data_IF_725969861991
#
_entry.id   IF_725969861991
#
_cell.length_a   1.000
_cell.length_b   1.000
_cell.length_c   1.000
_cell.angle_alpha   90.00
_cell.angle_beta   90.00
_cell.angle_gamma   90.00
#
_symmetry.space_group_name_H-M   'P 1'
#
loop_
_entity.id
_entity.type
_entity.pdbx_description
1 polymer ?
#
# COMPACT_ATOMS: atom_id res chain seq x y z
N UNK A 1 23.50 -8.41 -11.12
CA UNK A 1 24.34 -8.71 -10.16
C UNK A 1 24.66 -7.30 -8.79
N UNK A 2 24.75 -6.05 -9.40
CA UNK A 2 24.89 -4.94 -8.46
C UNK A 2 23.62 -4.28 -7.62
N UNK A 3 22.28 -4.87 -8.56
CA UNK A 3 21.23 -4.76 -7.53
C UNK A 3 20.70 -5.30 -6.83
N UNK A 4 21.19 -6.82 -6.81
CA UNK A 4 20.82 -7.62 -6.23
C UNK A 4 21.94 -7.20 -4.74
N UNK A 5 23.37 -7.15 -4.82
CA UNK A 5 24.10 -6.34 -3.89
C UNK A 5 23.21 -5.25 -3.33
N UNK A 6 22.57 -4.18 -3.68
CA UNK A 6 22.16 -3.46 -2.51
C UNK A 6 20.99 -4.22 -1.98
N UNK A 7 20.40 -4.36 -2.62
CA UNK A 7 19.21 -5.53 -1.18
C UNK A 7 19.73 -5.99 -0.28
N UNK A 8 20.83 -7.11 -0.51
CA UNK A 8 21.69 -7.75 0.87
C UNK A 8 22.02 -6.87 1.55
N UNK A 9 22.89 -5.81 0.64
CA UNK A 9 22.91 -4.36 2.16
C UNK A 9 21.88 -4.18 2.71
N UNK A 10 20.54 -3.46 1.84
CA UNK A 10 19.53 -3.36 3.08
C UNK A 10 19.00 -3.89 3.69
N UNK A 11 18.93 -5.21 3.14
CA UNK A 11 18.93 -6.22 4.33
C UNK A 11 19.45 -6.78 5.81
N UNK A 12 20.74 -6.67 5.09
CA UNK A 12 21.81 -6.42 6.69
C UNK A 12 21.54 -5.14 7.28
N UNK A 13 21.49 -4.06 6.91
CA UNK A 13 21.33 -2.55 7.83
C UNK A 13 19.38 -3.11 8.54
N UNK A 14 19.19 -3.22 7.62
CA UNK A 14 17.68 -3.57 8.71
C UNK A 14 18.00 -4.67 9.82
N UNK A 15 18.63 -5.85 9.78
CA UNK A 15 18.87 -6.79 10.81
C UNK A 15 19.62 -5.97 11.72
N UNK A 16 21.21 -5.32 11.23
CA UNK A 16 21.76 -4.24 12.06
C UNK A 16 20.97 -3.53 13.53
N UNK A 17 19.91 -2.99 12.60
CA UNK A 17 18.91 -2.00 13.22
C UNK A 17 18.03 -2.80 14.00
N UNK A 18 17.75 -3.97 14.06
CA UNK A 18 16.54 -4.69 14.48
C UNK A 18 15.17 -4.69 13.64
N UNK A 19 15.06 -4.30 12.16
CA UNK A 19 14.17 -3.67 11.51
C UNK A 19 13.99 -4.75 11.05
N UNK A 20 12.31 -5.65 10.70
CA UNK A 20 12.23 -6.21 9.70
C UNK A 20 12.10 -5.70 8.00
N UNK A 21 12.20 -6.80 7.16
CA UNK A 21 12.12 -6.21 5.29
C UNK A 21 11.35 -7.20 5.19
N UNK A 22 10.04 -6.39 4.53
CA UNK A 22 9.44 -6.68 3.24
C UNK A 22 10.10 -6.88 1.80
N UNK A 23 9.90 -7.81 1.14
CA UNK A 23 11.01 -7.71 -0.46
C UNK A 23 9.44 -7.68 -1.12
N UNK A 24 9.10 -6.60 -2.23
CA UNK A 24 8.51 -6.76 -2.77
C UNK A 24 8.55 -6.66 -4.52
N UNK A 25 7.95 -6.83 -5.11
CA UNK A 25 8.12 -6.24 -7.11
C UNK A 25 6.91 -5.39 -6.83
N UNK A 26 7.67 -4.15 -7.16
CA UNK A 26 6.83 -3.32 -6.58
C UNK A 26 6.59 -2.34 -8.31
N UNK A 27 6.76 -2.66 -9.57
CA UNK A 27 6.74 -2.57 -10.81
C UNK A 27 7.47 -3.51 -11.77
N UNK A 28 6.58 -4.31 -12.24
CA UNK A 28 7.00 -5.27 -13.61
C UNK A 28 7.01 -4.75 -14.91
N UNK A 29 7.32 -4.38 -15.67
CA UNK A 29 7.65 -4.25 -17.04
C UNK A 29 5.83 -4.77 -17.80
N UNK A 30 5.60 -5.78 -17.13
CA UNK A 30 4.44 -6.39 -17.75
C UNK A 30 3.45 -6.17 -16.39
N UNK A 31 3.40 -5.18 -15.60
CA UNK A 31 2.44 -4.36 -14.75
C UNK A 31 2.59 -3.45 -14.22
N UNK A 32 2.18 -2.14 -14.25
CA UNK A 32 2.65 -1.10 -13.62
C UNK A 32 1.26 -0.62 -13.46
N UNK A 33 0.79 -0.21 -12.07
CA UNK A 33 -0.50 -0.43 -11.71
C UNK A 33 -1.35 1.29 -11.80
N UNK A 34 -0.05 2.51 -12.22
CA UNK A 34 -0.42 3.33 -13.09
C UNK A 34 -0.30 3.94 -14.43
N UNK A 35 -0.26 2.55 -14.92
CA UNK A 35 -0.15 2.85 -16.19
C UNK A 35 -1.24 1.03 -17.10
N UNK A 36 -2.16 1.24 -16.77
CA UNK A 36 -3.29 0.33 -16.79
C UNK A 36 -3.68 -0.41 -18.25
N UNK A 37 -3.22 0.46 -19.36
CA UNK A 37 -3.69 0.57 -20.79
C UNK A 37 -2.73 -0.58 -21.65
N UNK A 38 -1.51 -0.67 -20.62
CA UNK A 38 -0.27 -1.12 -21.23
C UNK A 38 0.31 -2.55 -20.69
N UNK A 39 -1.04 -3.08 -19.50
CA UNK A 39 -0.65 -4.24 -18.55
C UNK A 39 -0.55 -5.60 -19.82
N UNK A 40 0.35 -6.16 -19.70
CA UNK A 40 0.51 -7.51 -20.34
C UNK A 40 0.21 -9.03 -19.66
N UNK A 41 0.71 -8.64 -18.10
CA UNK A 41 0.62 -9.71 -16.94
C UNK A 41 -0.40 -10.52 -16.77
N UNK A 42 -1.69 -9.94 -16.86
CA UNK A 42 -2.70 -10.62 -16.94
C UNK A 42 -3.66 -11.36 -18.09
N UNK A 43 -2.84 -11.10 -19.51
CA UNK A 43 -2.93 -12.29 -20.75
C UNK A 43 -1.87 -13.01 -20.73
N UNK A 44 -0.79 -12.44 -20.63
CA UNK A 44 0.32 -13.28 -20.90
C UNK A 44 0.71 -14.59 -19.75
N UNK A 45 0.72 -15.62 -20.56
CA UNK A 45 1.42 -16.88 -19.82
C UNK A 45 2.91 -16.43 -19.58
N UNK A 46 3.49 -16.14 -20.56
CA UNK A 46 4.52 -16.22 -20.78
C UNK A 46 5.61 -14.75 -19.77
N UNK A 47 4.54 -13.72 -19.41
CA UNK A 47 4.80 -12.83 -18.15
C UNK A 47 4.32 -12.98 -16.51
N UNK A 48 3.71 -14.00 -16.85
CA UNK A 48 3.18 -14.66 -15.38
C UNK A 48 4.61 -15.74 -15.14
N UNK A 49 5.03 -17.04 -16.20
CA UNK A 49 6.46 -17.94 -15.62
C UNK A 49 7.53 -17.12 -15.68
N UNK A 50 7.79 -15.50 -16.28
CA UNK A 50 8.98 -14.75 -15.58
C UNK A 50 8.46 -14.34 -14.45
N UNK A 51 7.71 -13.77 -13.73
CA UNK A 51 7.08 -13.03 -12.59
C UNK A 51 7.64 -14.52 -11.47
N UNK A 52 7.24 -16.28 -11.92
CA UNK A 52 7.37 -16.98 -11.23
C UNK A 52 8.58 -17.85 -11.38
N UNK A 53 9.83 -16.91 -12.54
CA UNK A 53 11.14 -17.19 -12.53
C UNK A 53 11.76 -16.28 -11.49
N UNK A 54 11.12 -15.32 -11.49
CA UNK A 54 11.96 -14.18 -10.82
C UNK A 54 12.28 -14.44 -9.33
N UNK A 55 10.69 -14.76 -8.84
CA UNK A 55 10.23 -15.06 -7.51
C UNK A 55 11.51 -16.43 -7.04
N UNK A 56 11.20 -17.50 -8.19
CA UNK A 56 12.61 -18.83 -8.03
C UNK A 56 13.86 -18.45 -7.59
N UNK A 57 14.39 -17.68 -8.38
CA UNK A 57 15.96 -17.00 -8.34
C UNK A 57 15.78 -15.55 -6.91
N UNK A 58 15.10 -15.63 -6.57
CA UNK A 58 15.06 -14.48 -5.58
C UNK A 58 15.17 -15.33 -4.46
N UNK A 59 14.46 -16.10 -4.33
CA UNK A 59 14.10 -17.32 -3.50
C UNK A 59 15.18 -17.86 -3.16
N UNK A 60 16.08 -18.55 -4.36
CA UNK A 60 17.50 -19.01 -3.94
C UNK A 60 17.97 -18.23 -3.48
N UNK A 61 17.95 -17.07 -3.42
CA UNK A 61 19.35 -16.02 -3.19
C UNK A 61 18.87 -15.56 -1.96
N UNK A 62 17.72 -15.64 -1.35
CA UNK A 62 17.04 -14.64 -0.29
C UNK A 62 16.71 -15.56 1.12
N UNK A 63 16.65 -17.18 0.62
CA UNK A 63 16.33 -18.40 1.48
C UNK A 63 17.17 -18.19 2.76
N UNK A 64 18.47 -17.56 3.17
CA UNK A 64 19.56 -17.57 3.76
C UNK A 64 18.80 -16.46 5.13
N UNK A 65 18.12 -15.93 4.86
CA UNK A 65 17.43 -14.59 5.82
C UNK A 65 16.60 -15.48 6.54
N UNK A 66 16.67 -15.34 7.84
CA UNK A 66 15.22 -16.18 8.54
C UNK A 66 13.66 -15.35 8.58
N UNK A 67 12.93 -16.15 8.59
CA UNK A 67 11.38 -15.22 8.68
C UNK A 67 11.13 -13.99 9.51
N UNK A 68 11.43 -14.18 10.69
CA UNK A 68 11.65 -13.25 11.64
C UNK A 68 12.37 -11.60 10.81
N UNK A 69 13.08 -11.99 10.03
CA UNK A 69 13.61 -10.69 9.58
C UNK A 69 13.36 -10.44 7.89
N UNK A 70 12.95 -11.36 7.02
CA UNK A 70 12.58 -11.27 5.50
C UNK A 70 11.11 -12.43 5.72
N UNK A 71 10.54 -11.06 5.12
CA UNK A 71 9.23 -11.85 4.02
C UNK A 71 8.96 -11.14 2.44
N UNK A 72 8.29 -11.93 2.03
CA UNK A 72 8.64 -11.48 0.44
C UNK A 72 6.65 -11.21 -0.47
N UNK A 73 6.61 -10.23 -0.46
CA UNK A 73 5.61 -9.06 -1.24
C UNK A 73 5.40 -9.75 -2.57
N UNK A 74 4.54 -10.63 -3.15
CA UNK A 74 4.33 -11.50 -4.49
C UNK A 74 4.03 -10.34 -5.32
N UNK A 75 3.40 -8.89 -5.49
CA UNK A 75 3.30 -8.21 -6.20
C UNK A 75 2.53 -6.88 -5.80
N UNK A 76 3.20 -5.73 -5.63
CA UNK A 76 2.47 -4.33 -5.24
C UNK A 76 1.27 -4.09 -5.89
N UNK A 77 0.05 -3.95 -5.84
CA UNK A 77 -0.93 -3.07 -5.90
C UNK A 77 -1.34 -3.74 -7.63
N UNK A 78 -1.91 -5.31 -7.19
CA UNK A 78 -2.50 -5.75 -8.56
C UNK A 78 -4.07 -5.12 -9.27
N UNK A 79 -3.55 -4.77 -10.50
CA UNK A 79 -4.51 -4.36 -11.00
C UNK A 79 -5.12 -5.67 -12.06
N UNK A 80 -5.56 -6.93 -11.93
CA UNK A 80 -6.24 -7.39 -13.12
C UNK A 80 -7.46 -7.24 -13.61
N UNK A 81 -7.98 -7.50 -14.40
CA UNK A 81 -9.10 -7.28 -15.29
C UNK A 81 -10.19 -7.57 -14.22
N UNK A 82 -10.12 -9.20 -13.79
CA UNK A 82 -10.55 -9.85 -12.60
C UNK A 82 -10.09 -10.15 -11.61
N UNK A 83 -10.79 -10.57 -10.48
CA UNK A 83 -10.60 -10.56 -9.14
C UNK A 83 -9.68 -12.07 -9.67
N UNK A 84 -10.01 -12.90 -9.92
CA UNK A 84 -9.81 -14.74 -10.40
C UNK A 84 -8.34 -14.49 -11.34
N UNK A 85 -8.15 -13.83 -11.60
CA UNK A 85 -7.24 -13.81 -12.72
C UNK A 85 -5.50 -13.60 -11.05
N UNK A 86 -6.04 -12.35 -10.46
CA UNK A 86 -4.97 -12.51 -9.37
C UNK A 86 -4.63 -13.23 -8.36
N UNK A 87 -6.27 -14.35 -7.99
CA UNK A 87 -6.10 -15.43 -7.52
C UNK A 87 -5.71 -16.69 -7.85
N UNK A 88 -5.44 -16.30 -9.02
CA UNK A 88 -4.84 -17.66 -9.91
C UNK A 88 -3.59 -17.82 -9.71
N UNK A 89 -3.25 -16.25 -10.30
CA UNK A 89 -1.26 -15.77 -9.90
C UNK A 89 -0.88 -16.06 -8.93
N UNK A 90 -1.72 -15.60 -7.71
CA UNK A 90 -0.84 -15.65 -6.64
C UNK A 90 -1.16 -16.89 -5.61
N UNK A 91 -1.94 -17.61 -6.21
CA UNK A 91 -2.35 -19.52 -5.65
C UNK A 91 -0.67 -20.11 -6.07
N UNK A 92 -0.92 -19.96 -7.38
CA UNK A 92 0.28 -20.55 -8.32
C UNK A 92 1.49 -20.30 -7.85
N UNK A 93 2.24 -18.78 -7.35
CA UNK A 93 3.07 -18.56 -7.06
C UNK A 93 3.43 -18.80 -5.27
N UNK A 94 2.44 -18.87 -4.78
CA UNK A 94 2.41 -19.05 -3.41
C UNK A 94 2.65 -20.90 -3.41
N UNK A 95 2.25 -21.40 -4.30
CA UNK A 95 2.47 -22.92 -4.43
C UNK A 95 3.83 -23.27 -4.06
N UNK A 96 4.56 -22.68 -5.82
CA UNK A 96 5.76 -23.21 -6.15
C UNK A 96 6.66 -22.05 -4.91
N UNK A 97 6.30 -21.21 -4.27
CA UNK A 97 7.87 -20.79 -3.11
C UNK A 97 7.44 -21.66 -1.71
N UNK A 98 6.47 -22.36 -1.82
CA UNK A 98 6.17 -23.46 -0.59
C UNK A 98 6.82 -24.60 -0.89
N UNK A 99 7.09 -24.48 -2.24
CA UNK A 99 7.92 -26.24 -2.70
C UNK A 99 9.33 -25.55 -2.24
N UNK A 100 10.41 -24.42 -2.22
CA UNK A 100 11.50 -23.75 -2.16
C UNK A 100 11.38 -23.46 -0.70
N UNK A 101 10.97 -22.89 -0.14
CA UNK A 101 10.57 -22.44 1.38
C UNK A 101 9.16 -22.09 1.86
N UNK A 102 8.74 -23.79 2.82
CA UNK A 102 7.57 -23.58 3.10
C UNK A 102 7.24 -23.02 4.33
N UNK A 103 8.12 -22.88 5.08
CA UNK A 103 7.85 -21.70 6.14
C UNK A 103 7.97 -19.94 5.55
N UNK A 104 8.02 -19.73 4.63
CA UNK A 104 8.58 -18.53 4.24
C UNK A 104 7.13 -17.32 4.30
N UNK A 105 7.23 -16.35 5.28
CA UNK A 105 6.42 -15.60 5.13
C UNK A 105 6.18 -14.79 4.11
N UNK A 106 5.13 -15.10 3.61
CA UNK A 106 4.25 -14.47 2.18
C UNK A 106 3.16 -13.31 2.54
N UNK A 107 3.94 -11.52 1.82
CA UNK A 107 2.88 -10.92 1.92
C UNK A 107 1.64 -11.03 0.82
N UNK A 108 0.38 -11.53 0.78
CA UNK A 108 -0.49 -11.55 0.05
C UNK A 108 -0.95 -10.03 0.04
N UNK A 109 -1.33 -9.22 -1.30
CA UNK A 109 -2.13 -8.18 -1.62
C UNK A 109 -3.37 -8.81 -1.92
N UNK A 110 -4.19 -7.63 -2.02
CA UNK A 110 -5.67 -7.83 -2.54
C UNK A 110 -5.55 -6.99 -3.63
N UNK A 111 -6.38 -7.68 -4.93
CA UNK A 111 -6.67 -7.17 -6.06
C UNK A 111 -7.18 -5.34 -6.12
N UNK A 112 -6.87 -4.52 -6.95
CA UNK A 112 -7.77 -3.24 -7.00
C UNK A 112 -6.56 -2.12 -6.61
N UNK A 113 -5.30 -2.38 -7.05
CA UNK A 113 -4.94 -1.49 -5.89
C UNK A 113 -4.46 -1.69 -4.67
N UNK A 114 -4.38 -3.03 -3.81
CA UNK A 114 -4.87 -3.63 -2.31
C UNK A 114 -5.55 -2.66 -2.05
N UNK A 115 -6.67 -2.51 -2.29
CA UNK A 115 -7.92 -1.98 -1.76
C UNK A 115 -8.21 -2.89 -0.82
N UNK A 116 -8.93 -2.05 0.41
CA UNK A 116 -9.46 -2.72 1.36
C UNK A 116 -10.54 -3.54 0.96
N UNK A 117 -11.33 -3.35 0.10
CA UNK A 117 -13.00 -3.67 -0.07
C UNK A 117 -12.60 -4.91 -1.29
N UNK A 118 -11.42 -5.19 -1.75
CA UNK A 118 -11.37 -6.36 -2.91
C UNK A 118 -10.96 -7.76 -2.13
N UNK A 119 -10.53 -7.41 -0.44
CA UNK A 119 -10.37 -8.40 0.64
C UNK A 119 -11.71 -9.46 0.53
N UNK A 120 -12.46 -8.97 0.28
CA UNK A 120 -13.80 -10.00 0.15
C UNK A 120 -13.68 -10.75 -1.28
N UNK A 121 -13.16 -10.43 -2.36
CA UNK A 121 -12.88 -11.55 -3.08
C UNK A 121 -11.32 -11.99 -3.63
N UNK A 122 -10.41 -12.32 -2.64
CA UNK A 122 -9.12 -12.36 -2.74
C UNK A 122 -9.16 -13.34 -2.07
N UNK A 123 -9.14 -15.02 -2.88
CA UNK A 123 -8.52 -16.12 -2.55
C UNK A 123 -7.40 -16.40 -1.52
N UNK A 124 -7.93 -17.23 -0.19
CA UNK A 124 -6.44 -16.91 0.50
C UNK A 124 -6.38 -18.74 1.05
N UNK A 125 -5.00 -19.06 0.99
CA UNK A 125 -4.60 -20.28 0.80
C UNK A 125 -4.94 -20.96 2.33
N UNK A 126 -5.67 -22.24 2.11
CA UNK A 126 -6.17 -22.60 3.48
C UNK A 126 -5.15 -23.50 4.40
N UNK A 127 -4.90 -23.18 5.46
CA UNK A 127 -4.16 -23.88 6.74
C UNK A 127 -2.54 -23.29 6.24
N UNK A 128 -2.56 -22.08 5.63
CA UNK A 128 -1.09 -21.55 5.52
C UNK A 128 -1.02 -20.48 6.87
N UNK A 129 -0.43 -20.35 7.86
CA UNK A 129 -0.20 -19.00 8.84
C UNK A 129 0.84 -18.53 8.16
N UNK A 130 1.09 -18.55 7.37
CA UNK A 130 2.26 -18.22 7.07
C UNK A 130 1.99 -17.00 5.68
N UNK A 131 1.31 -16.60 5.77
CA UNK A 131 0.59 -15.32 4.98
C UNK A 131 0.25 -14.36 5.92
N UNK A 132 0.56 -13.01 5.65
CA UNK A 132 0.10 -11.84 5.85
C UNK A 132 -0.49 -11.00 4.89
N UNK A 133 -2.27 -10.86 5.20
CA UNK A 133 -2.96 -10.04 4.23
C UNK A 133 -2.81 -8.98 4.07
N UNK A 134 -2.17 -7.46 2.83
CA UNK A 134 -2.46 -7.05 2.58
C UNK A 134 -2.92 -5.70 2.28
N UNK A 135 -2.98 -4.73 2.53
CA UNK A 135 -3.91 -3.81 1.92
C UNK A 135 -3.56 -2.30 2.05
N UNK A 136 -3.69 -1.15 1.28
CA UNK A 136 -3.44 0.04 0.97
C UNK A 136 -4.26 0.85 1.70
N UNK A 137 -3.96 1.77 2.14
CA UNK A 137 -5.14 2.87 2.67
C UNK A 137 -4.60 4.10 2.79
N UNK A 138 -5.44 5.27 1.60
CA UNK A 138 -5.39 6.39 1.56
C UNK A 138 -6.70 7.22 1.15
N UNK A 139 -7.57 6.75 2.21
CA UNK A 139 -9.12 7.28 2.20
C UNK A 139 -8.73 8.62 2.96
N UNK A 140 -9.56 9.31 2.75
CA UNK A 140 -10.06 9.49 1.31
C UNK A 140 -8.86 10.41 0.32
N UNK A 141 -9.27 9.87 -0.91
CA UNK A 141 -7.97 10.23 -2.31
C UNK A 141 -7.63 11.40 -2.23
N UNK A 142 -8.52 12.53 -2.06
CA UNK A 142 -9.03 13.80 -2.58
C UNK A 142 -8.12 14.50 -1.18
N UNK A 143 -7.84 14.06 -0.31
CA UNK A 143 -7.11 14.19 0.42
C UNK A 143 -5.24 14.06 0.73
N UNK A 144 -5.85 12.54 0.54
CA UNK A 144 -3.77 12.48 0.71
C UNK A 144 -3.10 12.14 -0.48
N UNK A 145 -3.73 12.91 -1.79
CA UNK A 145 -3.26 12.61 -3.00
C UNK A 145 -3.69 14.37 -3.57
N UNK A 146 -3.69 15.09 -2.61
CA UNK A 146 -3.99 16.60 -2.98
C UNK A 146 -3.14 17.12 -4.08
N UNK A 147 -3.19 17.96 -5.20
CA UNK A 147 -2.53 17.50 -6.15
C UNK A 147 -1.47 16.88 -6.81
N UNK A 148 -1.69 15.30 -6.43
CA UNK A 148 -0.64 15.06 -7.43
C UNK A 148 -0.19 14.76 -8.95
N UNK A 149 0.92 15.14 -8.58
CA UNK A 149 1.21 15.75 -10.61
C UNK A 149 1.01 14.54 -11.32
N UNK A 150 0.77 13.29 -10.78
CA UNK A 150 0.56 11.91 -12.26
C UNK A 150 -1.29 11.92 -12.06
N UNK A 151 -1.77 12.71 -11.35
CA UNK A 151 -3.19 12.39 -11.40
C UNK A 151 -3.82 14.33 -11.85
N UNK A 152 -4.29 14.12 -13.24
CA UNK A 152 -4.17 14.86 -13.79
C UNK A 152 -5.74 15.74 -13.28
N UNK A 153 -6.66 15.01 -13.37
CA UNK A 153 -7.82 16.40 -12.46
C UNK A 153 -7.08 16.69 -11.04
N UNK A 154 -6.57 15.70 -10.35
CA UNK A 154 -5.90 16.89 -8.99
C UNK A 154 -4.89 17.67 -9.16
N UNK A 155 -4.06 17.73 -10.71
CA UNK A 155 -2.72 18.20 -10.21
C UNK A 155 -3.05 19.66 -10.15
N UNK A 156 -3.70 20.12 -10.86
CA UNK A 156 -4.28 21.60 -10.87
C UNK A 156 -5.14 22.22 -10.28
N UNK A 157 -5.65 21.31 -8.89
CA UNK A 157 -7.12 21.50 -8.19
C UNK A 157 -6.64 22.62 -7.11
N UNK A 158 -6.88 23.71 -6.77
CA UNK A 158 -6.69 24.49 -6.02
C UNK A 158 -7.91 24.92 -4.94
N UNK A 159 -8.38 23.99 -4.25
CA UNK A 159 -9.64 23.87 -3.15
C UNK A 159 -8.63 24.21 -1.73
N UNK A 160 -9.33 24.16 -0.70
CA UNK A 160 -8.98 24.35 0.81
C UNK A 160 -10.17 22.98 1.55
N UNK A 161 -8.83 22.07 1.61
CA UNK A 161 -9.17 20.35 2.46
C UNK A 161 -9.41 20.53 4.00
N UNK A 162 -10.64 20.04 4.38
CA UNK A 162 -10.45 20.49 6.11
C UNK A 162 -10.53 18.96 6.32
N UNK A 163 -10.01 18.18 7.54
CA UNK A 163 -10.02 17.66 8.64
C UNK A 163 -9.83 17.89 10.03
N UNK A 164 -10.12 17.15 10.78
CA UNK A 164 -11.72 15.76 10.59
C UNK A 164 -12.70 17.23 9.80
N UNK A 165 -14.05 16.68 9.30
CA UNK A 165 -14.97 17.21 9.04
C UNK A 165 -15.48 17.07 7.59
N UNK A 166 -16.08 17.65 7.03
CA UNK A 166 -16.47 18.12 5.58
C UNK A 166 -14.84 18.19 4.92
N UNK A 167 -14.64 17.31 3.49
CA UNK A 167 -13.35 17.36 3.87
C UNK A 167 -13.56 18.72 2.86
N UNK A 168 -14.61 19.05 1.77
CA UNK A 168 -14.54 20.31 1.13
C UNK A 168 -15.96 21.16 1.16
N UNK A 169 -16.00 22.24 1.43
CA UNK A 169 -17.00 23.12 2.16
C UNK A 169 -17.82 23.28 0.61
N UNK A 170 -19.42 23.37 0.76
CA UNK A 170 -20.34 23.51 -0.47
C UNK A 170 -19.46 24.84 -1.26
N UNK A 171 -19.20 25.89 -0.31
CA UNK A 171 -18.98 27.31 -1.06
C UNK A 171 -17.87 27.22 -2.15
N UNK A 172 -16.63 26.18 -1.35
CA UNK A 172 -15.42 25.93 -2.06
C UNK A 172 -15.76 24.94 -4.11
N UNK A 173 -16.79 24.29 -3.55
CA UNK A 173 -16.90 22.91 -4.32
C UNK A 173 -17.78 24.46 -5.46
N UNK A 174 -18.90 25.30 -5.31
CA UNK A 174 -19.27 25.97 -5.51
C UNK A 174 -18.20 26.94 -6.77
N UNK A 175 -17.03 27.40 -6.52
CA UNK A 175 -15.82 27.72 -6.87
C UNK A 175 -15.52 26.77 -8.03
N UNK A 176 -15.88 25.38 -8.09
CA UNK A 176 -14.85 24.64 -8.87
C UNK A 176 -15.16 24.75 -10.39
N UNK A 177 -14.58 25.22 -11.62
CA UNK A 177 -15.10 25.43 -12.78
C UNK A 177 -14.80 24.32 -14.16
N UNK A 178 -14.03 23.84 -13.68
CA UNK A 178 -13.33 22.84 -14.08
C UNK A 178 -14.19 21.07 -14.13
N UNK A 179 -14.55 20.65 -14.87
CA UNK A 179 -16.01 19.82 -15.22
C UNK A 179 -15.23 18.55 -14.21
N UNK A 180 -14.04 18.15 -14.87
CA UNK A 180 -13.25 16.65 -14.21
C UNK A 180 -12.97 17.30 -13.32
N UNK A 181 -12.73 17.90 -12.47
CA UNK A 181 -12.19 18.23 -10.96
C UNK A 181 -13.38 18.12 -10.60
N UNK A 182 -14.18 18.95 -10.70
CA UNK A 182 -15.65 18.81 -9.80
C UNK A 182 -16.18 17.53 -9.73
N UNK A 183 -16.15 16.62 -11.18
CA UNK A 183 -16.46 15.28 -11.15
C UNK A 183 -15.70 15.08 -9.39
N UNK A 184 -14.24 14.81 -9.53
CA UNK A 184 -13.83 14.13 -8.77
C UNK A 184 -13.55 14.66 -6.91
N UNK A 185 -13.84 16.02 -7.28
CA UNK A 185 -14.32 16.14 -5.97
C UNK A 185 -15.25 15.89 -5.40
N UNK A 186 -16.41 15.72 -6.10
CA UNK A 186 -18.02 15.40 -5.96
C UNK A 186 -18.02 13.89 -5.44
N UNK A 187 -17.29 13.47 -6.28
CA UNK A 187 -17.24 11.61 -5.78
C UNK A 187 -16.20 11.07 -4.38
N UNK A 188 -14.90 12.21 -4.23
CA UNK A 188 -14.62 11.97 -2.73
C UNK A 188 -14.84 12.86 -1.72
N UNK A 189 -15.70 13.59 -1.93
CA UNK A 189 -16.25 15.03 -0.95
C UNK A 189 -16.93 13.82 -0.04
N UNK A 190 -16.77 14.59 1.58
CA UNK A 190 -17.64 13.77 2.21
C UNK A 190 -17.50 14.45 3.81
N UNK A 191 -18.23 14.17 4.68
CA UNK A 191 -17.56 13.90 6.27
C UNK A 191 -16.29 12.85 6.59
N UNK A 192 -15.43 13.33 7.14
CA UNK A 192 -14.41 12.44 7.30
C UNK A 192 -13.66 12.65 8.98
N UNK A 193 -13.82 12.06 9.49
CA UNK A 193 -12.58 11.74 11.16
C UNK A 193 -12.66 10.04 11.27
N UNK A 194 -12.28 10.05 12.87
CA UNK A 194 -11.17 8.83 12.95
C UNK A 194 -12.15 7.92 13.15
N UNK A 195 -13.35 8.00 13.31
CA UNK A 195 -14.95 7.34 13.32
C UNK A 195 -15.04 6.25 12.01
N UNK A 196 -14.95 7.47 10.63
CA UNK A 196 -15.06 7.08 9.43
C UNK A 196 -14.00 6.52 8.93
N UNK A 197 -12.89 6.62 9.42
CA UNK A 197 -11.72 5.98 8.92
C UNK A 197 -11.72 4.65 9.31
N UNK A 198 -12.02 4.45 10.94
CA UNK A 198 -12.13 2.90 11.69
C UNK A 198 -13.14 2.33 11.13
N UNK A 199 -14.18 3.04 10.54
CA UNK A 199 -15.35 1.93 9.52
C UNK A 199 -14.98 0.96 8.54
N UNK A 200 -14.20 2.14 7.76
CA UNK A 200 -13.40 1.97 6.57
C UNK A 200 -12.45 0.45 6.72
N UNK A 201 -11.57 0.76 8.06
CA UNK A 201 -10.24 -0.36 8.16
C UNK A 201 -11.15 -1.45 8.96
N UNK A 202 -12.20 -1.54 9.96
CA UNK A 202 -12.99 -2.73 10.18
C UNK A 202 -13.20 -4.23 9.23
N UNK A 203 -13.36 -3.60 7.46
CA UNK A 203 -13.32 -4.43 6.51
C UNK A 203 -12.14 -5.21 6.79
N UNK A 204 -10.95 -5.32 6.62
CA UNK A 204 -9.79 -5.71 7.10
C UNK A 204 -9.45 -6.57 8.57
N UNK A 205 -9.92 -5.38 9.34
CA UNK A 205 -10.12 -5.89 10.50
C UNK A 205 -10.98 -7.67 10.53
N UNK A 206 -12.08 -7.45 10.03
CA UNK A 206 -13.00 -8.19 10.40
C UNK A 206 -11.93 -9.59 9.75
N UNK A 207 -11.86 -9.45 7.98
CA UNK A 207 -11.06 -10.58 7.20
C UNK A 207 -10.22 -11.25 7.90
N UNK A 208 -8.91 -10.47 8.62
CA UNK A 208 -8.00 -11.06 9.60
C UNK A 208 -8.69 -12.11 10.94
N UNK A 209 -9.77 -11.45 11.30
CA UNK A 209 -10.91 -12.33 12.52
C UNK A 209 -11.15 -13.57 11.81
N UNK A 210 -11.94 -13.17 10.59
CA UNK A 210 -12.55 -14.39 9.86
C UNK A 210 -11.33 -15.81 9.74
N UNK A 211 -10.12 -15.62 8.89
CA UNK A 211 -8.87 -16.17 8.46
C UNK A 211 -7.99 -16.51 9.98
N UNK A 212 -8.25 -15.71 10.63
CA UNK A 212 -6.75 -16.33 11.87
C UNK A 212 -5.74 -15.38 11.01
N UNK A 213 -5.46 -14.52 9.73
CA UNK A 213 -4.11 -13.71 9.37
C UNK A 213 -3.84 -12.64 9.93
N UNK A 214 -2.80 -11.74 10.22
CA UNK A 214 -2.65 -10.92 10.08
C UNK A 214 -2.79 -9.85 8.79
N UNK A 215 -3.12 -8.96 9.26
CA UNK A 215 -3.91 -7.59 8.11
C UNK A 215 -2.27 -6.45 8.75
N UNK A 216 -1.28 -6.08 7.42
CA UNK A 216 -0.65 -5.21 7.32
C UNK A 216 -1.03 -4.20 6.39
N UNK A 217 -1.50 -3.21 6.60
CA UNK A 217 -1.67 -1.82 5.83
C UNK A 217 -0.32 -1.28 5.17
N UNK A 218 0.20 -1.74 3.59
CA UNK A 218 1.40 -2.06 3.16
C UNK A 218 1.89 -0.83 2.82
N UNK A 219 0.81 0.08 3.02
CA UNK A 219 0.78 1.80 2.48
C UNK A 219 -0.01 2.50 2.97
N UNK A 220 0.20 3.54 3.50
CA UNK A 220 -0.41 4.49 3.99
C UNK A 220 0.30 5.88 4.00
N UNK A 221 -0.15 7.05 3.67
CA UNK A 221 0.32 8.38 3.19
C UNK A 221 -0.36 9.50 2.81
N UNK A 222 -0.13 10.67 2.97
CA UNK A 222 -0.35 12.09 2.65
C UNK A 222 0.41 12.92 1.84
N UNK A 223 -0.23 13.36 0.63
CA UNK A 223 1.21 14.18 -0.06
C UNK A 223 1.63 15.13 0.90
N UNK A 224 2.54 15.97 0.52
CA UNK A 224 3.06 17.15 1.13
C UNK A 224 2.39 18.38 0.60
N UNK A 225 1.80 18.05 -0.58
CA UNK A 225 0.86 19.33 -0.54
C UNK A 225 -0.68 19.57 -0.12
N UNK A 226 -1.18 19.14 0.37
CA UNK A 226 -2.08 18.83 1.55
C UNK A 226 -1.34 19.77 2.81
N UNK A 227 -2.56 20.50 3.69
CA UNK A 227 -2.11 21.51 4.37
C UNK A 227 -1.46 20.47 5.34
N UNK A 228 -0.29 21.24 5.87
CA UNK A 228 0.15 20.09 6.74
C UNK A 228 -0.38 20.05 8.51
N UNK A 229 -1.57 20.90 8.56
CA UNK A 229 -2.54 20.34 9.70
C UNK A 229 -3.22 19.19 9.89
N UNK A 230 -4.03 19.59 8.63
CA UNK A 230 -4.57 18.37 8.03
C UNK A 230 -3.99 16.95 7.39
N UNK A 231 -2.98 17.38 7.06
CA UNK A 231 -1.89 16.19 6.90
C UNK A 231 -1.67 15.40 8.07
N UNK A 232 -1.27 16.40 9.19
CA UNK A 232 -0.94 15.57 10.87
C UNK A 232 -1.87 15.19 11.15
N UNK A 233 -3.25 15.54 11.42
CA UNK A 233 -4.08 15.24 11.97
C UNK A 233 -4.56 14.10 11.19
N UNK A 234 -4.83 13.77 10.19
CA UNK A 234 -5.31 12.20 9.20
C UNK A 234 -4.26 11.67 9.55
N UNK A 235 -2.97 11.73 9.88
CA UNK A 235 -1.68 10.79 10.21
C UNK A 235 -2.11 10.26 10.95
N UNK A 236 -2.21 11.13 12.11
CA UNK A 236 -2.66 10.93 13.77
C UNK A 236 -3.74 10.07 13.75
N UNK A 237 -4.68 9.98 13.04
CA UNK A 237 -5.72 9.34 13.37
C UNK A 237 -5.36 7.78 12.67
N UNK A 238 -5.30 7.76 11.67
CA UNK A 238 -4.79 6.47 11.20
C UNK A 238 -3.92 5.53 11.82
N UNK A 239 -2.51 6.21 12.36
CA UNK A 239 -1.87 5.71 13.65
C UNK A 239 -2.05 4.97 14.50
N UNK A 240 -3.07 6.09 15.46
CA UNK A 240 -3.90 5.77 16.26
C UNK A 240 -4.98 4.15 16.00
N UNK A 241 -5.96 4.60 15.07
CA UNK A 241 -6.47 3.49 14.29
C UNK A 241 -5.85 1.79 14.81
N UNK A 242 -4.58 2.04 13.95
CA UNK A 242 -3.34 0.72 13.72
C UNK A 242 -3.09 0.59 15.46
N UNK A 243 -2.63 1.39 16.06
CA UNK A 243 -2.20 1.12 17.21
C UNK A 243 -3.13 0.26 18.27
N UNK A 244 -4.61 0.94 17.92
CA UNK A 244 -5.86 0.88 18.94
C UNK A 244 -6.03 -0.61 18.37
N UNK A 245 -5.96 -1.20 17.27
CA UNK A 245 -6.13 -2.64 16.50
C UNK A 245 -5.44 -3.34 16.54
N UNK A 246 -4.10 -2.89 16.74
CA UNK A 246 -3.01 -4.06 16.92
C UNK A 246 -2.44 -4.36 15.61
N UNK A 247 -2.55 -3.60 14.41
CA UNK A 247 -1.93 -3.54 12.83
C UNK A 247 -1.04 -3.02 12.59
N UNK A 248 -0.34 -3.70 12.09
CA UNK A 248 1.01 -2.82 11.23
C UNK A 248 1.07 -2.30 10.15
N UNK A 249 2.09 -1.47 9.97
CA UNK A 249 1.50 -0.88 9.00
C UNK A 249 2.97 -0.01 8.44
N UNK A 250 2.83 0.66 6.85
CA UNK A 250 4.41 1.02 6.48
C UNK A 250 3.59 2.42 6.04
N UNK A 251 4.81 3.37 5.93
CA UNK A 251 4.29 4.97 5.80
C UNK A 251 4.95 5.20 4.33
N UNK A 252 3.81 5.35 3.46
CA UNK A 252 4.67 5.41 1.78
C UNK A 252 4.93 7.23 2.00
N UNK A 253 5.88 7.47 1.57
CA UNK A 253 7.14 6.74 1.56
C UNK A 253 8.25 7.82 2.17
N UNK A 254 9.87 7.08 2.50
CA UNK A 254 10.85 7.70 3.41
C UNK A 254 11.03 9.52 2.92
N UNK A 255 11.25 9.27 1.05
CA UNK A 255 11.65 11.07 0.97
C UNK A 255 10.63 11.18 -0.29
N UNK A 256 10.48 12.33 -1.19
CA UNK A 256 9.63 13.01 -2.19
C UNK A 256 8.37 13.02 -1.80
N UNK A 257 7.32 13.44 -2.49
CA UNK A 257 5.99 14.05 -2.71
C UNK A 257 5.48 13.50 -1.10
N UNK A 258 5.02 12.16 -0.94
CA UNK A 258 4.55 11.29 0.27
C UNK A 258 5.47 11.40 1.40
N UNK A 259 6.74 11.13 1.22
CA UNK A 259 7.77 11.29 2.16
C UNK A 259 8.34 12.03 3.09
N UNK A 260 8.36 11.50 4.58
CA UNK A 260 8.79 12.02 5.81
C UNK A 260 9.87 12.66 6.49
N UNK A 261 10.79 12.14 5.09
CA UNK A 261 12.40 12.47 5.52
C UNK A 261 12.25 13.79 4.07
N UNK A 262 13.16 14.68 4.86
CA UNK A 262 14.12 15.52 3.50
C UNK A 262 15.26 15.07 3.02
N UNK A 263 15.83 15.10 1.83
CA UNK A 263 16.69 14.69 1.21
C UNK A 263 18.09 14.63 1.86
N UNK A 264 18.37 15.75 2.83
CA UNK A 264 19.59 16.10 3.71
C UNK A 264 19.14 14.91 5.36
N UNK A 265 18.48 14.37 5.17
CA UNK A 265 18.17 13.11 6.09
C UNK A 265 17.41 13.54 7.23
N UNK A 266 16.92 15.10 7.62
CA UNK A 266 15.80 15.42 8.43
C UNK A 266 14.58 15.39 8.15
N UNK A 267 13.38 15.18 9.28
CA UNK A 267 12.00 15.18 9.51
C UNK A 267 11.68 16.13 8.56
N UNK A 268 10.49 16.18 7.12
CA UNK A 268 10.16 17.12 7.07
C UNK A 268 8.79 17.99 7.96
N UNK A 269 8.35 16.94 8.94
CA UNK A 269 7.26 17.30 9.60
C UNK A 269 7.92 16.57 11.06
N UNK A 270 8.51 17.17 11.94
CA UNK A 270 8.80 16.27 13.22
C UNK A 270 7.58 16.12 14.09
N UNK A 271 6.41 16.44 14.30
CA UNK A 271 5.42 16.05 14.51
C UNK A 271 4.50 14.76 14.11
N UNK A 272 4.64 14.54 12.75
CA UNK A 272 4.39 13.52 11.68
C UNK A 272 5.52 12.08 12.30
N UNK A 273 6.29 12.32 12.38
CA UNK A 273 7.73 11.08 12.67
C UNK A 273 6.81 10.92 14.32
N UNK A 274 6.69 11.91 14.95
CA UNK A 274 6.22 11.72 16.74
C UNK A 274 4.62 11.03 16.71
N UNK A 275 4.02 11.16 16.08
CA UNK A 275 2.80 10.25 15.89
C UNK A 275 3.23 9.17 15.50
N UNK A 276 3.68 8.78 14.40
CA UNK A 276 4.02 7.71 13.94
C UNK A 276 5.10 6.57 14.46
N UNK A 277 5.70 6.94 15.90
CA UNK A 277 6.34 6.11 16.53
C UNK A 277 6.02 5.76 17.71
N UNK A 278 4.98 6.42 18.37
CA UNK A 278 3.90 5.96 19.90
C UNK A 278 3.50 5.22 20.00
#
# INVERSE_FOLDING_TARGET
>A
EKERGLIHKAVEWCKDLNMRVILDFHILRSHYFNDTENMTLWSSKAEQDKLSDMWKKLSAEFNQYPNSLLAYELLNEPVPDTPGQWNKLSSRLINELRVLEPDRMIVLDASSHSSIGALNTLEIPQNDPNIILSVHFYTPHLLTHYQAGWWPALKRLTIKLHYPGQLVSHQDVDTIRDSENLRVVNYYNGYYDKAILTEKIQIALDKSKETGLQIHIGEVGCIENTDPTVRLNWMSDVAAICKEHNVAFSVWGYKAGFGIMNDNGTAKDQRVIDVLTQ
#
